data_IF_409659665338
#
_entry.id   IF_409659665338
#
_cell.length_a   1.000
_cell.length_b   1.000
_cell.length_c   1.000
_cell.angle_alpha   90.00
_cell.angle_beta   90.00
_cell.angle_gamma   90.00
#
_symmetry.space_group_name_H-M   'P 1'
#
loop_
_entity.id
_entity.type
_entity.pdbx_description
1 polymer ?
#
# COMPACT_ATOMS: atom_id res chain seq x y z
N UNK A 1 28.71 -16.92 28.62
CA UNK A 1 28.78 -17.43 27.67
C UNK A 1 27.39 -18.59 26.72
N UNK A 2 27.66 -19.53 27.37
CA UNK A 2 26.04 -20.47 27.53
C UNK A 2 24.91 -19.97 28.00
N UNK A 3 24.90 -19.18 28.81
CA UNK A 3 23.55 -18.64 29.41
C UNK A 3 23.09 -17.61 29.03
N UNK A 4 23.79 -16.70 28.15
CA UNK A 4 23.62 -15.52 27.73
C UNK A 4 22.79 -15.57 26.11
N UNK A 5 23.62 -17.07 25.54
CA UNK A 5 22.85 -17.51 23.95
C UNK A 5 21.60 -17.83 24.20
N UNK A 6 21.16 -18.34 25.01
CA UNK A 6 20.30 -18.86 25.71
C UNK A 6 19.09 -18.10 25.90
N UNK A 7 19.59 -16.90 26.12
CA UNK A 7 18.56 -15.71 26.66
C UNK A 7 18.30 -14.68 25.25
N UNK A 8 19.42 -15.19 24.56
CA UNK A 8 19.11 -13.97 23.40
C UNK A 8 18.48 -14.80 22.60
N UNK A 9 18.81 -16.77 22.51
CA UNK A 9 17.56 -17.08 21.10
C UNK A 9 16.29 -16.92 21.73
N UNK A 10 16.04 -16.64 23.32
CA UNK A 10 14.54 -16.87 23.27
C UNK A 10 14.28 -15.56 23.45
N UNK A 11 14.83 -14.40 23.65
CA UNK A 11 13.74 -13.30 23.16
C UNK A 11 13.79 -13.10 21.63
N UNK A 12 14.66 -13.84 21.19
CA UNK A 12 14.22 -13.78 19.18
C UNK A 12 12.94 -14.72 19.30
N UNK A 13 13.11 -15.25 19.92
CA UNK A 13 11.91 -16.15 19.22
C UNK A 13 10.69 -15.39 20.05
N UNK A 14 10.52 -14.98 21.34
CA UNK A 14 9.68 -14.12 22.12
C UNK A 14 9.05 -12.57 20.43
N UNK A 15 10.16 -12.33 20.14
CA UNK A 15 9.92 -11.51 19.11
C UNK A 15 9.89 -11.70 17.46
N UNK A 16 9.77 -13.16 17.48
CA UNK A 16 9.32 -13.27 16.00
C UNK A 16 7.30 -13.87 16.51
N UNK A 17 7.12 -14.17 17.42
CA UNK A 17 6.09 -14.65 17.72
C UNK A 17 5.12 -13.58 17.84
N UNK A 18 5.48 -12.40 17.75
CA UNK A 18 4.47 -11.24 17.78
C UNK A 18 4.51 -10.38 18.92
N UNK A 19 5.75 -10.25 19.57
CA UNK A 19 6.01 -9.67 21.20
C UNK A 19 5.64 -8.55 21.38
N UNK A 20 4.80 -8.66 22.92
CA UNK A 20 4.45 -7.48 23.43
C UNK A 20 2.94 -7.66 22.94
N UNK A 21 2.42 -8.26 22.60
CA UNK A 21 0.62 -8.70 22.54
C UNK A 21 0.09 -7.84 21.47
N UNK A 22 -1.07 -7.48 21.51
CA UNK A 22 -1.47 -6.61 20.65
C UNK A 22 -0.74 -5.05 19.93
N UNK A 23 0.49 -4.88 20.25
CA UNK A 23 1.28 -4.02 19.56
C UNK A 23 2.06 -4.56 18.28
N UNK A 24 2.89 -5.98 17.94
CA UNK A 24 3.04 -6.75 17.59
C UNK A 24 4.34 -6.45 17.29
N UNK A 25 5.21 -6.04 18.66
CA UNK A 25 6.46 -5.55 18.74
C UNK A 25 6.24 -3.94 18.88
N UNK A 26 5.30 -3.23 18.22
CA UNK A 26 5.66 -1.74 18.34
C UNK A 26 6.02 -1.03 19.79
N UNK A 27 6.67 -0.28 19.54
CA UNK A 27 7.01 0.50 21.18
C UNK A 27 5.48 1.47 21.76
N UNK A 28 5.29 1.29 22.79
CA UNK A 28 4.82 2.19 23.44
C UNK A 28 4.35 4.00 22.64
N UNK A 29 4.95 4.29 22.60
CA UNK A 29 5.18 5.44 22.38
C UNK A 29 5.14 5.34 20.37
N UNK A 30 5.34 4.55 20.01
CA UNK A 30 4.91 4.59 18.44
C UNK A 30 5.18 5.45 17.50
N UNK A 31 3.55 5.91 18.43
CA UNK A 31 2.07 7.30 17.80
C UNK A 31 3.20 9.27 17.70
N UNK A 32 4.02 8.91 19.17
CA UNK A 32 4.74 9.83 19.41
C UNK A 32 6.00 10.16 18.44
N UNK A 33 6.72 9.30 18.23
CA UNK A 33 7.74 8.63 17.29
C UNK A 33 7.38 8.82 15.57
N UNK A 34 6.07 8.45 15.50
CA UNK A 34 6.04 8.57 13.44
C UNK A 34 4.88 9.91 13.41
N UNK A 35 4.93 10.84 14.23
CA UNK A 35 4.17 12.13 14.58
C UNK A 35 4.72 13.33 13.06
N UNK A 36 3.48 13.30 12.54
CA UNK A 36 3.60 13.78 11.45
C UNK A 36 4.36 15.33 11.44
N UNK A 37 5.35 15.67 10.86
CA UNK A 37 5.65 17.21 10.93
C UNK A 37 4.51 18.16 10.54
N UNK A 38 4.77 19.41 11.28
CA UNK A 38 4.03 20.48 10.18
C UNK A 38 4.02 21.14 9.40
N UNK A 39 2.86 21.57 8.50
CA UNK A 39 2.93 21.25 6.88
C UNK A 39 3.89 22.17 6.22
N UNK A 40 4.54 23.57 6.76
CA UNK A 40 5.84 24.34 7.15
C UNK A 40 7.04 23.77 6.71
N UNK A 41 7.32 22.80 7.12
CA UNK A 41 8.36 21.87 7.57
C UNK A 41 8.55 21.19 6.33
N UNK A 42 7.47 20.63 5.64
CA UNK A 42 7.60 20.06 4.51
C UNK A 42 8.03 20.92 3.07
N UNK A 43 8.03 22.35 2.92
CA UNK A 43 8.36 23.11 1.78
C UNK A 43 9.82 23.23 1.35
N UNK A 44 10.68 22.52 1.78
CA UNK A 44 11.44 22.45 1.21
C UNK A 44 11.91 21.07 -0.18
N UNK A 45 11.44 20.32 0.63
CA UNK A 45 10.81 18.81 0.12
C UNK A 45 9.50 18.52 -1.07
N UNK A 46 8.97 19.97 -0.86
CA UNK A 46 7.75 19.73 -1.85
C UNK A 46 8.28 20.86 -2.96
N UNK A 47 9.42 21.45 -2.88
CA UNK A 47 10.58 21.66 -3.87
C UNK A 47 11.30 21.11 -4.56
N UNK A 48 11.86 20.08 -3.92
CA UNK A 48 12.75 19.26 -4.54
C UNK A 48 12.40 17.63 -5.05
N UNK A 49 11.58 17.33 -4.50
CA UNK A 49 10.74 16.72 -4.85
C UNK A 49 10.45 16.19 -6.44
N UNK A 50 10.96 15.19 -7.54
CA UNK A 50 10.48 15.00 -8.72
C UNK A 50 9.19 15.20 -8.93
N UNK A 51 8.23 15.69 -9.90
CA UNK A 51 7.16 15.50 -10.03
C UNK A 51 6.80 14.54 -11.23
N UNK A 52 7.46 13.45 -10.93
CA UNK A 52 7.41 12.23 -12.13
C UNK A 52 5.84 11.64 -11.82
N UNK A 53 5.19 11.29 -12.22
CA UNK A 53 3.89 10.46 -12.03
C UNK A 53 4.42 8.99 -11.62
N UNK A 54 5.10 8.41 -12.87
CA UNK A 54 5.45 7.13 -12.52
C UNK A 54 5.98 6.46 -11.42
N UNK A 55 6.86 7.21 -10.52
CA UNK A 55 7.32 7.54 -9.61
C UNK A 55 6.74 7.82 -8.48
N UNK A 56 5.99 8.82 -8.20
CA UNK A 56 4.94 9.15 -7.34
C UNK A 56 3.64 8.50 -7.34
N UNK A 57 3.08 7.88 -8.54
CA UNK A 57 1.94 7.62 -8.16
C UNK A 57 1.64 6.03 -8.53
N UNK A 58 2.91 5.26 -8.75
CA UNK A 58 2.55 3.47 -8.94
C UNK A 58 3.84 3.21 -8.02
N UNK A 59 5.03 3.79 -8.41
CA UNK A 59 6.41 2.98 -8.14
C UNK A 59 6.62 2.92 -6.57
N UNK A 60 6.14 4.41 -5.93
CA UNK A 60 5.87 4.01 -4.50
C UNK A 60 5.09 3.79 -3.88
N UNK A 61 4.84 2.93 -2.71
CA UNK A 61 3.43 2.54 -2.85
C UNK A 61 2.42 3.29 -1.58
N UNK A 62 3.29 4.15 -0.51
CA UNK A 62 2.12 5.00 -0.29
C UNK A 62 1.31 6.12 -0.76
N UNK A 63 2.67 6.87 -1.95
CA UNK A 63 2.13 7.54 -3.23
C UNK A 63 1.20 6.85 -3.89
N UNK A 64 0.95 5.78 -4.31
CA UNK A 64 0.51 5.36 -4.95
C UNK A 64 -0.81 5.02 -4.19
N UNK A 65 -0.53 5.06 -3.11
CA UNK A 65 -2.63 4.47 -2.49
C UNK A 65 -2.85 6.29 -2.07
N UNK A 66 -2.23 6.86 -1.60
CA UNK A 66 -2.49 8.71 -1.62
C UNK A 66 -3.31 8.87 -2.85
N UNK A 67 -2.64 8.71 -3.96
CA UNK A 67 -3.33 8.84 -5.31
C UNK A 67 -4.77 7.85 -5.27
N UNK A 68 -4.66 6.86 -4.90
CA UNK A 68 -5.98 6.37 -4.86
C UNK A 68 -7.17 7.08 -4.27
N UNK A 69 -6.52 7.42 -2.94
CA UNK A 69 -7.24 7.58 -1.79
C UNK A 69 -7.92 9.18 -2.95
N UNK A 70 -7.21 9.83 -3.81
CA UNK A 70 -7.42 10.99 -4.17
C UNK A 70 -8.83 10.41 -5.45
N UNK A 71 -8.19 9.57 -5.64
CA UNK A 71 -8.90 9.37 -7.43
C UNK A 71 -10.46 8.85 -6.75
N UNK A 72 -10.37 8.16 -5.60
CA UNK A 72 -12.06 7.76 -5.01
C UNK A 72 -12.63 8.91 -5.05
N UNK A 73 -12.47 10.50 -4.51
CA UNK A 73 -13.09 11.63 -4.43
C UNK A 73 -13.89 11.75 -5.73
N UNK A 74 -13.72 11.42 -6.87
CA UNK A 74 -14.46 11.86 -8.49
C UNK A 74 -14.36 10.84 -9.04
N UNK A 75 -15.88 10.70 -9.19
CA UNK A 75 -16.06 9.48 -9.68
C UNK A 75 -15.69 8.70 -11.16
N UNK A 76 -15.20 9.99 -12.32
CA UNK A 76 -14.62 9.38 -13.25
C UNK A 76 -13.16 8.69 -13.19
N UNK A 77 -12.55 9.21 -12.35
CA UNK A 77 -11.00 9.10 -11.98
C UNK A 77 -11.15 7.13 -10.72
N UNK A 78 -12.10 7.39 -10.28
CA UNK A 78 -12.34 6.19 -9.38
C UNK A 78 -12.36 4.69 -10.10
N UNK A 79 -13.62 5.33 -11.52
CA UNK A 79 -14.21 4.33 -12.71
C UNK A 79 -12.51 4.02 -12.85
N UNK A 80 -11.61 4.87 -13.51
CA UNK A 80 -10.33 4.00 -14.07
C UNK A 80 -9.66 3.81 -13.19
N UNK A 81 -9.52 3.68 -11.76
CA UNK A 81 -9.24 2.73 -10.90
C UNK A 81 -9.35 1.40 -11.02
N UNK A 82 -10.55 1.91 -10.97
CA UNK A 82 -11.53 0.19 -10.63
C UNK A 82 -11.09 -0.49 -12.26
N UNK A 83 -10.99 -0.08 -13.11
CA UNK A 83 -10.77 -0.87 -14.29
C UNK A 83 -9.06 -1.22 -14.17
N UNK A 84 -8.69 -0.38 -14.04
CA UNK A 84 -7.15 -0.94 -13.58
C UNK A 84 -6.72 -2.38 -12.95
N UNK A 85 -7.91 -2.08 -11.55
CA UNK A 85 -7.69 -3.29 -10.59
C UNK A 85 -8.12 -4.55 -11.38
N UNK A 86 -9.19 -4.50 -11.90
CA UNK A 86 -10.17 -5.50 -12.75
C UNK A 86 -9.10 -6.02 -13.87
N UNK A 87 -8.48 -5.33 -14.68
CA UNK A 87 -6.84 -5.50 -15.23
C UNK A 87 -6.26 -6.82 -14.81
N UNK A 88 -5.34 -6.08 -13.57
CA UNK A 88 -4.64 -6.42 -12.72
C UNK A 88 -5.15 -7.93 -12.29
N UNK A 89 -6.71 -7.56 -11.61
CA UNK A 89 -6.98 -8.98 -11.47
C UNK A 89 -7.18 -9.85 -12.68
N UNK A 90 -7.84 -9.67 -14.11
CA UNK A 90 -7.76 -10.64 -14.96
C UNK A 90 -6.35 -11.08 -15.48
N UNK A 91 -4.90 -10.46 -15.54
CA UNK A 91 -3.51 -10.68 -15.78
C UNK A 91 -3.18 -12.20 -15.13
N UNK A 92 -3.41 -12.72 -13.97
CA UNK A 92 -3.24 -13.01 -12.68
C UNK A 92 -4.46 -14.52 -12.79
N UNK A 93 -5.57 -14.49 -13.45
CA UNK A 93 -6.67 -15.63 -13.28
C UNK A 93 -6.06 -16.37 -14.08
N UNK A 94 -6.78 -18.27 -14.20
CA UNK A 94 -6.43 -19.08 -14.45
C UNK A 94 -7.27 -19.34 -15.86
N UNK A 95 -6.75 -19.59 -16.83
CA UNK A 95 -7.09 -19.50 -18.34
C UNK A 95 -8.62 -19.58 -18.42
N UNK A 96 -9.01 -20.52 -17.89
CA UNK A 96 -10.66 -21.19 -17.37
C UNK A 96 -11.46 -19.66 -17.29
N UNK A 97 -10.82 -19.04 -16.51
CA UNK A 97 -11.59 -17.64 -16.42
C UNK A 97 -11.60 -16.45 -16.82
N UNK A 98 -10.50 -16.74 -17.80
CA UNK A 98 -9.85 -15.22 -18.44
C UNK A 98 -11.60 -15.22 -19.53
N UNK A 99 -11.77 -16.13 -20.30
CA UNK A 99 -13.18 -15.94 -20.96
C UNK A 99 -14.72 -14.66 -20.20
N UNK A 100 -14.74 -15.31 -19.07
CA UNK A 100 -15.44 -14.54 -18.58
C UNK A 100 -15.37 -13.41 -17.84
N UNK A 101 -13.76 -12.87 -17.09
CA UNK A 101 -13.64 -12.18 -16.67
C UNK A 101 -13.50 -10.49 -17.47
N UNK A 102 -12.91 -11.49 -19.09
CA UNK A 102 -12.79 -10.14 -19.83
C UNK A 102 -14.37 -9.86 -20.27
N UNK A 103 -14.97 -10.39 -20.65
CA UNK A 103 -16.21 -10.13 -20.50
C UNK A 103 -16.98 -9.38 -19.80
N UNK A 104 -17.14 -9.69 -18.72
CA UNK A 104 -17.32 -8.36 -17.27
C UNK A 104 -16.04 -7.30 -17.63
N UNK A 105 -15.16 -7.11 -17.80
CA UNK A 105 -14.43 -5.90 -17.97
C UNK A 105 -15.17 -4.94 -19.12
N UNK A 106 -15.49 -5.29 -20.12
CA UNK A 106 -15.49 -5.42 -21.63
C UNK A 106 -16.92 -4.71 -21.22
N UNK A 107 -18.13 -4.77 -20.48
CA UNK A 107 -19.27 -4.90 -20.67
C UNK A 107 -19.28 -3.69 -19.53
N UNK A 108 -19.11 -3.67 -18.38
CA UNK A 108 -18.29 -2.82 -17.31
C UNK A 108 -17.60 -1.70 -17.89
N UNK A 109 -16.78 -1.20 -18.32
CA UNK A 109 -16.10 -0.15 -18.91
C UNK A 109 -15.64 0.54 -20.08
N UNK A 110 -16.22 -0.49 -21.02
CA UNK A 110 -15.70 -0.21 -22.57
C UNK A 110 -16.83 -0.25 -23.67
N UNK A 111 -17.87 -0.49 -23.38
CA UNK A 111 -19.18 -0.37 -23.80
C UNK A 111 -19.82 1.29 -22.97
N UNK A 112 -20.23 2.67 -24.02
CA UNK A 112 -20.99 3.46 -23.65
C UNK A 112 -22.16 3.14 -23.24
N UNK A 113 -23.09 3.44 -22.34
CA UNK A 113 -23.92 3.58 -21.69
C UNK A 113 -25.16 4.55 -22.59
#
# INVERSE_FOLDING_TARGET
MELENIVANTVLLKAREGGGGKRKGKSKKWKEILKFPHISQCEDLRRTIERDYYSLCDKQPIGRLLFRQFCETRLELECCIKFLDSVAEYEVLPDEKLGEKGKEIVMKYLIPG
#
